data_IF_218587613421
#
_entry.id   IF_218587613421
#
_cell.length_a   1.000
_cell.length_b   1.000
_cell.length_c   1.000
_cell.angle_alpha   90.00
_cell.angle_beta   90.00
_cell.angle_gamma   90.00
#
_symmetry.space_group_name_H-M   'P 1'
#
loop_
_entity.id
_entity.type
_entity.pdbx_description
1 polymer ?
#
# COMPACT_ATOMS: atom_id res chain seq x y z
N UNK A 1 17.85 17.45 -8.74
CA UNK A 1 17.15 19.11 -8.64
C UNK A 1 15.12 18.68 -8.09
N UNK A 2 15.75 19.65 -7.23
CA UNK A 2 14.65 19.83 -6.04
C UNK A 2 13.20 19.99 -6.51
N UNK A 3 12.28 19.86 -6.55
CA UNK A 3 10.90 19.69 -7.39
C UNK A 3 10.58 21.34 -7.02
N UNK A 4 10.20 21.97 -7.75
CA UNK A 4 9.86 23.16 -7.55
C UNK A 4 8.70 23.36 -6.92
N UNK A 5 8.83 23.60 -5.49
CA UNK A 5 7.89 24.43 -4.98
C UNK A 5 6.45 25.14 -4.92
N UNK A 6 5.86 24.45 -5.63
CA UNK A 6 4.67 25.08 -6.27
C UNK A 6 3.85 25.58 -5.15
N UNK A 7 4.57 26.32 -4.23
CA UNK A 7 3.21 26.86 -2.67
C UNK A 7 3.01 28.04 -3.17
N UNK A 8 1.51 27.85 -3.82
CA UNK A 8 0.73 29.55 -3.44
C UNK A 8 0.83 30.57 -3.07
N UNK A 9 1.58 30.31 -1.85
CA UNK A 9 1.30 31.02 -0.67
C UNK A 9 3.02 31.54 0.29
N UNK A 10 3.88 31.59 -1.04
CA UNK A 10 4.97 31.66 -1.34
C UNK A 10 5.66 33.06 -0.26
N UNK A 11 4.50 34.03 -0.29
CA UNK A 11 4.72 35.53 0.09
C UNK A 11 4.65 35.43 1.88
N UNK A 12 4.02 34.54 2.48
CA UNK A 12 4.06 34.43 3.86
C UNK A 12 4.54 33.57 5.17
N UNK A 13 5.54 34.54 4.85
CA UNK A 13 6.79 34.36 6.64
C UNK A 13 8.49 34.57 5.93
N UNK A 14 8.82 35.16 6.70
CA UNK A 14 10.10 35.34 6.84
C UNK A 14 10.29 34.87 8.22
N UNK A 15 11.01 33.71 8.52
CA UNK A 15 10.99 32.91 9.52
C UNK A 15 12.18 34.26 10.61
N UNK A 16 12.04 34.68 11.57
CA UNK A 16 12.50 35.56 12.38
C UNK A 16 12.53 34.60 13.67
N UNK A 17 12.16 33.39 13.87
CA UNK A 17 12.50 32.58 15.09
C UNK A 17 13.11 31.52 15.42
N UNK A 18 14.29 31.76 16.04
CA UNK A 18 15.86 31.05 15.84
C UNK A 18 15.59 29.26 16.31
N UNK A 19 14.57 28.70 15.68
CA UNK A 19 14.57 27.31 15.91
C UNK A 19 15.25 26.70 14.50
N UNK A 20 16.32 25.24 14.80
CA UNK A 20 16.70 25.11 13.40
C UNK A 20 15.60 24.70 12.49
N UNK A 21 16.16 25.07 11.17
CA UNK A 21 15.78 24.66 9.85
C UNK A 21 15.42 23.43 9.58
N UNK A 22 14.36 22.73 10.04
CA UNK A 22 13.56 21.62 9.23
C UNK A 22 13.39 21.92 7.90
N UNK A 23 13.81 21.06 6.69
CA UNK A 23 13.15 21.14 5.12
C UNK A 23 11.76 20.32 5.23
N UNK A 24 11.48 19.28 6.06
CA UNK A 24 10.22 18.75 6.13
C UNK A 24 9.21 19.92 6.70
N UNK A 25 9.89 19.92 7.67
CA UNK A 25 8.36 21.63 8.18
C UNK A 25 8.11 22.70 7.00
N UNK A 26 8.95 23.01 6.55
CA UNK A 26 9.24 23.99 5.46
C UNK A 26 8.29 23.47 4.43
N UNK A 27 8.44 22.28 3.33
CA UNK A 27 7.37 21.84 2.26
C UNK A 27 6.06 21.63 2.85
N UNK A 28 5.76 21.29 3.97
CA UNK A 28 4.21 20.83 4.46
C UNK A 28 3.83 22.83 4.88
N UNK A 29 4.13 23.50 4.77
CA UNK A 29 3.45 25.19 5.57
C UNK A 29 2.38 25.14 4.03
N UNK A 30 1.22 25.28 4.54
CA UNK A 30 0.15 25.57 3.68
C UNK A 30 -0.26 24.20 3.03
N UNK A 31 -0.29 23.13 3.39
CA UNK A 31 -0.25 21.64 2.54
C UNK A 31 0.35 21.32 1.26
N UNK A 32 0.23 19.80 1.24
CA UNK A 32 0.74 19.35 -0.29
C UNK A 32 0.02 19.73 -1.48
N UNK A 33 -1.18 19.94 -1.24
CA UNK A 33 -2.19 19.84 -2.63
C UNK A 33 -2.98 21.14 -3.05
N UNK A 34 -3.26 20.92 -4.37
CA UNK A 34 -4.01 22.48 -4.33
C UNK A 34 -5.04 21.53 -5.19
N UNK A 35 -6.26 22.13 -5.64
CA UNK A 35 -7.47 21.93 -6.53
C UNK A 35 -7.41 23.17 -7.70
N UNK A 36 -7.13 22.33 -9.28
CA UNK A 36 -7.36 23.12 -10.15
C UNK A 36 -8.05 22.53 -11.10
N UNK A 37 -8.83 23.75 -11.93
CA UNK A 37 -9.55 23.43 -12.90
C UNK A 37 -8.89 23.07 -14.14
N UNK A 38 -10.13 21.59 -14.47
CA UNK A 38 -9.11 21.33 -15.89
C UNK A 38 -10.00 21.76 -16.78
N UNK A 39 -10.92 22.56 -17.32
CA UNK A 39 -11.56 23.83 -18.11
C UNK A 39 -11.53 25.26 -17.78
N UNK A 40 -11.11 25.87 -18.74
CA UNK A 40 -10.82 27.39 -18.20
C UNK A 40 -12.06 28.09 -18.16
N UNK A 41 -12.12 29.11 -17.13
CA UNK A 41 -13.62 30.08 -16.75
C UNK A 41 -12.99 31.11 -17.28
N UNK A 42 -13.27 31.86 -18.63
CA UNK A 42 -12.53 33.18 -18.95
C UNK A 42 -13.41 34.02 -19.38
N UNK A 43 -14.62 34.12 -19.74
CA UNK A 43 -16.02 34.86 -20.21
C UNK A 43 -17.65 34.32 -19.79
N UNK A 44 -18.53 34.92 -20.11
CA UNK A 44 -19.50 34.29 -20.05
C UNK A 44 -20.09 33.04 -20.12
N UNK A 45 -19.44 32.87 -21.46
CA UNK A 45 -19.99 31.28 -22.75
C UNK A 45 -19.29 30.51 -22.21
N UNK A 46 -17.83 31.02 -21.15
CA UNK A 46 -17.54 29.88 -20.73
C UNK A 46 -17.90 29.48 -19.28
N UNK A 47 -18.60 30.08 -18.62
CA UNK A 47 -19.24 30.15 -17.36
C UNK A 47 -20.56 29.54 -17.68
N UNK A 48 -21.04 29.71 -18.51
CA UNK A 48 -22.34 29.13 -18.82
C UNK A 48 -22.74 27.40 -19.27
N UNK A 49 -21.40 27.08 -20.07
CA UNK A 49 -20.92 25.91 -20.13
C UNK A 49 -20.42 25.49 -19.12
N UNK A 50 -19.95 25.64 -18.29
CA UNK A 50 -18.83 24.77 -16.75
C UNK A 50 -20.26 24.75 -15.70
N UNK A 51 -21.12 26.02 -15.82
CA UNK A 51 -22.45 26.12 -14.42
C UNK A 51 -23.39 26.52 -14.89
N UNK A 52 -24.28 27.60 -14.68
CA UNK A 52 -25.78 27.45 -14.92
C UNK A 52 -25.62 28.55 -16.26
N UNK A 53 -26.61 28.37 -17.45
CA UNK A 53 -27.62 27.22 -17.22
C UNK A 53 -27.15 25.78 -17.65
N UNK A 54 -25.76 25.65 -18.21
CA UNK A 54 -25.33 24.45 -18.83
C UNK A 54 -25.03 22.87 -18.12
N UNK A 55 -24.61 23.03 -17.24
CA UNK A 55 -24.62 21.80 -15.81
C UNK A 55 -25.74 21.43 -16.02
N UNK A 56 -26.90 22.47 -16.39
CA UNK A 56 -28.04 21.30 -15.96
C UNK A 56 -28.73 20.33 -16.62
N UNK A 57 -28.27 20.24 -17.92
CA UNK A 57 -28.52 19.47 -19.05
C UNK A 57 -27.74 17.99 -18.70
N UNK A 58 -26.19 18.30 -18.18
CA UNK A 58 -25.56 17.28 -17.81
C UNK A 58 -26.24 16.68 -16.95
N UNK A 59 -26.83 17.26 -15.64
CA UNK A 59 -26.98 16.91 -14.70
C UNK A 59 -28.58 15.86 -14.93
N UNK A 60 -29.22 16.47 -15.84
CA UNK A 60 -30.66 15.51 -15.95
C UNK A 60 -30.25 14.65 -17.03
N UNK A 61 -29.26 14.55 -17.95
CA UNK A 61 -28.77 13.48 -18.70
C UNK A 61 -28.12 12.19 -17.49
N UNK A 62 -27.19 12.75 -16.66
CA UNK A 62 -26.73 11.35 -15.71
C UNK A 62 -27.97 11.57 -14.65
N UNK A 63 -29.09 12.15 -14.35
CA UNK A 63 -30.08 11.29 -13.63
C UNK A 63 -31.20 10.63 -14.47
N UNK A 64 -31.04 10.34 -16.22
CA UNK A 64 -31.59 9.27 -16.90
C UNK A 64 -31.10 8.46 -17.34
N UNK A 65 -29.37 8.35 -17.00
CA UNK A 65 -28.74 7.20 -17.65
C UNK A 65 -27.67 7.46 -16.27
N UNK A 66 -27.72 7.23 -15.24
CA UNK A 66 -26.23 6.99 -14.02
C UNK A 66 -25.19 6.70 -14.73
N UNK A 67 -25.08 5.80 -15.71
CA UNK A 67 -23.69 5.43 -15.93
C UNK A 67 -22.78 6.69 -16.62
N UNK A 68 -23.57 7.81 -17.26
CA UNK A 68 -22.90 9.19 -17.64
C UNK A 68 -21.79 9.68 -16.62
N UNK A 69 -22.25 9.23 -14.98
CA UNK A 69 -21.55 9.91 -14.48
C UNK A 69 -19.90 9.50 -14.42
N UNK A 70 -19.66 8.45 -14.93
CA UNK A 70 -18.01 8.58 -15.52
C UNK A 70 -18.05 8.76 -16.34
N UNK A 71 -18.07 9.48 -17.77
CA UNK A 71 -17.46 9.93 -18.77
C UNK A 71 -17.93 11.87 -18.39
N UNK A 72 -18.90 12.49 -17.95
CA UNK A 72 -19.03 14.02 -17.42
C UNK A 72 -18.83 14.32 -15.73
N UNK A 73 -17.96 13.48 -15.08
CA UNK A 73 -17.98 13.72 -14.33
C UNK A 73 -16.36 13.13 -13.49
N UNK A 74 -15.49 13.68 -13.14
CA UNK A 74 -14.22 13.49 -12.18
C UNK A 74 -14.53 11.84 -11.39
N UNK A 75 -15.29 11.27 -11.33
CA UNK A 75 -15.20 10.12 -10.72
C UNK A 75 -14.82 8.76 -11.19
N UNK A 76 -14.68 9.21 -12.52
CA UNK A 76 -13.66 7.66 -13.00
C UNK A 76 -12.32 8.16 -12.50
N UNK A 77 -12.02 9.04 -12.24
CA UNK A 77 -10.46 9.26 -12.12
C UNK A 77 -10.00 9.33 -10.41
N UNK A 78 -10.83 9.54 -9.53
CA UNK A 78 -10.20 9.47 -8.79
C UNK A 78 -11.13 8.74 -7.37
N UNK A 79 -9.81 8.78 -6.70
CA UNK A 79 -10.29 8.14 -5.18
C UNK A 79 -10.01 8.45 -4.21
N UNK A 80 -10.86 8.13 -3.11
CA UNK A 80 -10.83 8.57 -1.92
C UNK A 80 -9.24 7.71 -0.65
N UNK A 81 -8.72 8.86 -0.19
CA UNK A 81 -7.89 7.99 0.61
C UNK A 81 -7.98 8.41 2.17
N UNK A 82 -9.17 7.31 2.78
CA UNK A 82 -10.15 7.31 4.19
C UNK A 82 -8.84 6.53 4.80
N UNK A 83 -8.94 7.32 6.05
CA UNK A 83 -8.11 7.05 7.59
C UNK A 83 -8.73 7.47 8.24
N UNK A 84 -8.83 6.60 9.26
CA UNK A 84 -8.69 7.68 11.17
C UNK A 84 -7.65 7.47 11.81
N UNK A 85 -6.24 7.91 11.43
CA UNK A 85 -5.19 8.34 12.27
C UNK A 85 -4.94 7.38 13.16
N UNK A 86 -5.64 6.06 13.72
CA UNK A 86 -5.32 4.83 14.39
C UNK A 86 -4.06 4.35 14.14
N UNK A 87 -3.51 4.28 13.07
CA UNK A 87 -1.99 3.04 12.82
C UNK A 87 -1.11 4.00 11.68
N UNK A 88 -0.97 5.36 12.55
CA UNK A 88 -0.11 6.13 11.29
C UNK A 88 1.38 5.70 11.27
N UNK A 89 1.81 5.62 10.46
CA UNK A 89 3.19 4.77 10.05
C UNK A 89 3.79 3.86 11.31
N UNK A 90 4.62 3.99 11.88
CA UNK A 90 5.32 3.57 13.38
C UNK A 90 4.95 4.92 14.51
N UNK A 91 3.88 5.34 13.97
CA UNK A 91 3.58 6.42 15.42
C UNK A 91 2.34 6.16 15.98
N UNK A 92 1.46 5.04 15.42
CA UNK A 92 0.55 4.44 16.29
C UNK A 92 -0.63 5.49 16.29
N UNK A 93 -1.82 5.80 17.06
CA UNK A 93 -2.91 6.47 17.24
C UNK A 93 -2.40 7.54 17.40
N UNK A 94 -2.92 8.87 16.20
CA UNK A 94 -2.04 10.33 16.81
C UNK A 94 -3.63 11.06 16.34
N UNK A 95 -4.62 10.11 15.81
CA UNK A 95 -5.77 10.85 15.39
C UNK A 95 -5.67 11.52 14.33
N UNK A 96 -6.89 11.67 13.45
CA UNK A 96 -7.41 11.87 12.35
C UNK A 96 -6.39 13.27 11.52
N UNK A 97 -6.78 14.28 12.44
CA UNK A 97 -5.82 15.81 11.86
C UNK A 97 -4.71 15.47 11.97
N UNK A 98 -3.45 14.76 12.66
CA UNK A 98 -2.40 14.41 12.51
C UNK A 98 -1.70 13.18 11.43
N UNK A 99 -2.84 12.61 10.74
CA UNK A 99 -2.50 11.93 9.51
C UNK A 99 -2.71 12.84 8.53
N UNK A 100 -3.15 13.38 8.20
CA UNK A 100 -3.12 14.56 6.76
C UNK A 100 -2.22 14.77 6.38
N UNK A 101 -0.50 15.07 7.11
CA UNK A 101 0.09 15.33 5.98
C UNK A 101 0.85 13.51 5.43
N UNK A 102 0.31 12.38 6.04
CA UNK A 102 0.38 11.55 5.25
C UNK A 102 -0.39 11.11 4.30
N UNK A 103 -1.22 11.09 4.13
CA UNK A 103 -2.69 11.08 3.36
C UNK A 103 -2.42 11.71 2.64
N UNK A 104 -2.11 13.59 2.49
CA UNK A 104 -1.69 14.29 1.64
C UNK A 104 -0.49 13.88 0.83
N UNK A 105 0.46 13.17 1.47
CA UNK A 105 1.29 12.16 0.58
C UNK A 105 0.88 11.51 -0.29
N UNK A 106 -0.10 10.33 0.46
CA UNK A 106 -0.56 9.49 -0.68
C UNK A 106 -1.19 10.00 -1.92
N UNK A 107 -2.14 10.94 -1.66
CA UNK A 107 -2.60 11.88 -2.90
C UNK A 107 -1.93 12.02 -3.72
N UNK A 108 -0.89 12.90 -3.36
CA UNK A 108 0.31 13.55 -4.32
C UNK A 108 1.52 12.26 -5.06
N UNK A 109 1.21 11.43 -4.46
CA UNK A 109 2.00 9.81 -4.88
C UNK A 109 0.86 9.14 -5.86
N UNK A 110 -0.20 9.60 -5.57
CA UNK A 110 -1.61 8.73 -6.74
C UNK A 110 -0.98 9.65 -8.29
N UNK A 111 -1.27 11.35 -7.55
CA UNK A 111 -0.98 12.18 -9.13
C UNK A 111 -0.08 11.57 -10.01
N UNK A 112 1.28 11.63 -8.92
CA UNK A 112 2.80 11.90 -9.94
C UNK A 112 2.86 10.34 -10.62
N UNK A 113 2.20 9.51 -10.04
CA UNK A 113 2.76 7.98 -10.42
C UNK A 113 1.68 7.29 -10.96
N UNK A 114 0.15 7.46 -10.65
CA UNK A 114 -0.96 6.80 -11.41
C UNK A 114 -1.82 7.81 -12.27
N UNK A 115 -1.28 9.14 -12.17
CA UNK A 115 -2.27 10.05 -13.17
C UNK A 115 -3.51 10.18 -12.20
N UNK A 116 -3.38 9.78 -11.42
CA UNK A 116 -5.16 9.28 -10.28
C UNK A 116 -5.07 10.58 -9.28
N UNK A 117 -6.35 10.96 -9.46
CA UNK A 117 -6.50 12.18 -8.72
C UNK A 117 -7.33 11.92 -7.32
N UNK A 118 -6.51 12.08 -5.94
CA UNK A 118 -7.41 11.75 -5.34
C UNK A 118 -7.41 12.51 -4.15
N UNK A 119 -8.38 12.27 -2.91
CA UNK A 119 -8.77 13.28 -1.86
C UNK A 119 -8.73 13.03 -0.30
N UNK A 120 -7.39 13.30 0.26
CA UNK A 120 -7.27 12.85 1.34
C UNK A 120 -8.78 12.85 2.49
N UNK A 121 -9.60 11.91 3.06
CA UNK A 121 -11.04 11.87 4.38
C UNK A 121 -10.39 11.48 5.53
N UNK A 122 -9.78 11.76 6.41
CA UNK A 122 -9.52 11.82 7.75
C UNK A 122 -10.91 11.93 8.11
N UNK A 123 -11.34 10.62 9.26
CA UNK A 123 -12.45 10.63 9.79
C UNK A 123 -12.07 10.69 11.49
N UNK A 124 -13.28 11.63 12.24
CA UNK A 124 -13.00 11.56 13.37
C UNK A 124 -14.33 10.94 14.07
N UNK A 125 -13.97 9.42 13.88
CA UNK A 125 -14.59 7.99 14.22
C UNK A 125 -13.75 7.18 14.14
N UNK A 126 -13.86 5.61 15.39
CA UNK A 126 -13.15 4.62 15.54
C UNK A 126 -14.04 3.37 15.14
N UNK A 127 -15.28 3.55 15.19
CA UNK A 127 -16.52 3.10 15.44
C UNK A 127 -16.30 2.30 13.89
N UNK A 128 -16.59 1.01 14.15
CA UNK A 128 -16.13 0.06 12.62
C UNK A 128 -17.57 0.51 11.62
N UNK A 129 -19.22 0.12 12.17
CA UNK A 129 -20.10 0.66 11.84
C UNK A 129 -20.19 2.10 10.60
N UNK A 130 -19.49 3.11 11.52
CA UNK A 130 -19.52 4.54 11.42
C UNK A 130 -18.48 4.87 10.67
N UNK A 131 -17.79 3.93 10.58
CA UNK A 131 -16.73 4.05 9.17
C UNK A 131 -16.79 4.01 7.78
N UNK A 132 -17.45 2.23 8.34
CA UNK A 132 -18.68 1.86 6.55
C UNK A 132 -19.52 2.62 6.38
N UNK A 133 -20.40 3.16 7.74
CA UNK A 133 -21.39 4.03 6.98
C UNK A 133 -21.24 5.25 6.43
N UNK A 134 -20.08 6.09 6.75
CA UNK A 134 -20.00 7.09 6.45
C UNK A 134 -19.01 7.13 4.72
N UNK A 135 -18.36 5.89 4.77
CA UNK A 135 -17.63 5.95 3.28
C UNK A 135 -18.32 5.37 2.26
N UNK A 136 -19.30 4.33 2.51
CA UNK A 136 -20.71 3.99 1.45
C UNK A 136 -21.16 5.61 1.34
N UNK A 137 -21.27 6.21 1.92
CA UNK A 137 -22.53 7.41 1.73
C UNK A 137 -21.49 8.72 1.26
N UNK A 138 -20.05 8.24 0.96
CA UNK A 138 -19.17 9.17 0.02
C UNK A 138 -18.66 8.73 -1.21
N UNK A 139 -19.11 7.26 -0.81
CA UNK A 139 -18.77 6.38 -2.41
C UNK A 139 -19.62 7.03 -3.58
N UNK A 140 -20.20 7.50 -3.93
CA UNK A 140 -21.31 8.44 -5.27
C UNK A 140 -20.10 9.27 -5.86
N UNK A 141 -18.94 9.63 -5.11
CA UNK A 141 -17.95 10.82 -4.97
C UNK A 141 -16.73 10.61 -6.06
N UNK A 142 -16.77 8.94 -5.85
CA UNK A 142 -15.23 8.48 -5.79
C UNK A 142 -14.99 7.34 -6.76
N UNK A 143 -14.64 6.97 -7.68
CA UNK A 143 -13.82 5.79 -8.28
C UNK A 143 -13.37 4.57 -7.48
N UNK A 144 -12.74 4.71 -6.50
CA UNK A 144 -12.43 3.96 -6.20
C UNK A 144 -12.02 4.17 -4.25
N UNK A 145 -11.72 3.60 -3.56
CA UNK A 145 -11.66 3.80 -1.90
C UNK A 145 -10.01 3.15 -1.75
N UNK A 146 -9.12 3.93 -1.36
CA UNK A 146 -8.08 3.47 -0.58
C UNK A 146 -7.98 3.62 0.85
N UNK A 147 -7.86 2.52 1.59
CA UNK A 147 -7.93 2.35 3.49
C UNK A 147 -6.70 3.03 3.40
N UNK A 148 -5.98 3.67 4.19
CA UNK A 148 -4.84 4.12 5.15
C UNK A 148 -4.88 3.72 6.63
N UNK A 149 -3.84 3.48 7.21
CA UNK A 149 -3.22 3.65 8.27
C UNK A 149 -4.30 3.50 9.54
N UNK A 150 -5.44 2.60 9.45
CA UNK A 150 -6.23 2.31 10.00
C UNK A 150 -5.73 0.61 11.37
N UNK A 151 -6.10 0.71 12.25
CA UNK A 151 -5.42 -0.25 13.03
C UNK A 151 -6.29 -1.88 12.96
N UNK A 152 -5.04 -2.89 13.32
CA UNK A 152 -6.14 -4.30 13.31
C UNK A 152 -6.71 -4.38 14.77
N UNK A 153 -7.12 -5.28 14.79
CA UNK A 153 -8.31 -6.21 14.00
C UNK A 153 -9.20 -5.08 12.92
N UNK A 154 -9.53 -3.76 13.22
CA UNK A 154 -10.21 -3.47 12.56
C UNK A 154 -10.66 -3.16 11.18
N UNK A 155 -9.35 -2.93 10.96
CA UNK A 155 -9.24 -2.86 9.22
C UNK A 155 -9.56 -3.79 8.46
N UNK A 156 -9.47 -4.93 8.57
CA UNK A 156 -9.84 -6.41 8.12
C UNK A 156 -11.22 -6.10 8.03
N UNK A 157 -12.17 -6.05 9.17
CA UNK A 157 -13.67 -6.26 8.84
C UNK A 157 -14.41 -4.95 7.94
N UNK A 158 -13.85 -3.51 8.01
CA UNK A 158 -13.82 -2.30 7.25
C UNK A 158 -13.84 -2.70 6.07
N UNK A 159 -12.54 -3.32 5.16
CA UNK A 159 -12.17 -3.41 4.62
C UNK A 159 -13.35 -4.63 3.98
N UNK A 160 -13.37 -5.69 4.42
CA UNK A 160 -14.23 -6.86 3.77
C UNK A 160 -15.72 -6.31 3.36
N UNK A 161 -16.32 -5.64 4.60
CA UNK A 161 -17.71 -4.78 4.64
C UNK A 161 -17.76 -3.58 3.47
N UNK A 162 -17.01 -3.23 3.30
CA UNK A 162 -16.82 -1.94 1.92
C UNK A 162 -16.81 -2.56 0.90
N UNK A 163 -15.65 -3.91 0.51
CA UNK A 163 -15.69 -4.93 -0.62
C UNK A 163 -17.01 -5.66 -0.78
N UNK A 164 -17.91 -5.68 0.45
CA UNK A 164 -19.01 -6.65 -0.16
C UNK A 164 -19.90 -5.06 -0.15
N UNK A 165 -20.21 -3.91 -0.14
CA UNK A 165 -21.52 -2.73 -0.50
C UNK A 165 -20.94 -2.02 -1.44
N UNK A 166 -20.07 -1.87 -1.97
CA UNK A 166 -19.44 -0.85 -2.75
C UNK A 166 -19.22 -1.53 -4.17
N UNK A 167 -19.73 -0.89 -5.08
CA UNK A 167 -19.38 -1.37 -6.67
C UNK A 167 -18.62 -0.64 -7.39
N UNK A 168 -16.98 -0.19 -6.39
CA UNK A 168 -16.29 0.79 -6.49
C UNK A 168 -15.07 -0.68 -6.31
N UNK A 169 -13.96 -0.37 -6.64
CA UNK A 169 -12.54 -0.78 -5.89
C UNK A 169 -12.17 -0.30 -4.64
N UNK A 170 -12.29 -1.31 -3.75
CA UNK A 170 -11.71 -0.66 -2.36
C UNK A 170 -10.48 -1.66 -1.92
N UNK A 171 -9.42 -0.85 -1.60
CA UNK A 171 -8.01 -1.50 -1.70
C UNK A 171 -7.46 -0.61 -0.02
N UNK A 172 -6.89 -1.77 0.82
CA UNK A 172 -6.22 -1.31 1.62
C UNK A 172 -4.70 -1.36 1.51
N UNK A 173 -4.12 -0.36 1.26
CA UNK A 173 -2.57 -0.35 0.66
C UNK A 173 -1.59 -0.70 1.85
N UNK A 174 -1.47 -0.78 3.30
CA UNK A 174 -1.00 -1.45 4.50
C UNK A 174 -0.76 -3.18 4.29
N UNK A 175 -2.08 -3.02 3.94
CA UNK A 175 -2.21 -4.85 3.68
C UNK A 175 -1.56 -5.41 2.50
N UNK A 176 -2.29 -4.98 1.78
CA UNK A 176 -2.28 -5.27 0.10
C UNK A 176 -0.89 -5.10 -1.19
N UNK A 177 -0.86 -3.43 -0.66
CA UNK A 177 0.33 -2.69 -1.26
C UNK A 177 1.58 -3.41 -0.61
N UNK A 178 1.78 -3.78 0.69
CA UNK A 178 2.97 -4.19 1.27
C UNK A 178 3.18 -5.43 0.53
N UNK A 179 2.15 -6.41 0.83
CA UNK A 179 2.23 -7.88 0.05
C UNK A 179 2.69 -8.06 -1.29
N UNK A 180 1.84 -6.83 -2.36
CA UNK A 180 2.28 -7.21 -3.60
C UNK A 180 3.50 -6.57 -4.12
N UNK A 181 4.85 -5.62 -3.61
CA UNK A 181 5.88 -5.15 -3.05
C UNK A 181 6.69 -6.28 -2.67
N UNK A 182 6.43 -6.90 -1.92
CA UNK A 182 6.71 -8.21 -0.86
C UNK A 182 7.51 -9.31 -2.16
N UNK A 183 5.96 -9.85 -2.36
CA UNK A 183 5.98 -10.86 -3.64
C UNK A 183 7.13 -10.31 -4.23
N UNK A 184 6.73 -9.41 -5.20
CA UNK A 184 7.46 -9.24 -6.37
C UNK A 184 9.30 -8.92 -6.03
N UNK A 185 9.25 -8.51 -5.02
CA UNK A 185 11.41 -8.46 -4.31
C UNK A 185 11.53 -10.07 -4.33
N UNK A 186 10.45 -10.89 -3.36
CA UNK A 186 10.56 -12.41 -2.97
C UNK A 186 10.66 -13.06 -4.73
N UNK A 187 10.34 -13.03 -5.28
CA UNK A 187 9.98 -13.52 -6.70
C UNK A 187 11.37 -13.54 -7.38
N UNK A 188 11.73 -12.38 -7.31
CA UNK A 188 13.46 -11.71 -8.00
C UNK A 188 14.37 -12.50 -7.03
N UNK A 189 14.67 -12.31 -5.60
CA UNK A 189 15.08 -12.85 -4.97
C UNK A 189 15.49 -14.47 -4.97
N UNK A 190 14.23 -14.90 -5.32
CA UNK A 190 14.28 -16.56 -5.86
C UNK A 190 14.97 -17.20 -6.78
N UNK A 191 14.37 -16.26 -8.17
CA UNK A 191 15.11 -15.93 -9.10
C UNK A 191 16.69 -16.14 -9.16
N UNK A 192 17.35 -14.67 -8.37
CA UNK A 192 18.60 -14.78 -8.29
C UNK A 192 19.45 -15.94 -7.86
N UNK A 193 18.57 -16.29 -6.97
CA UNK A 193 19.38 -17.39 -6.40
C UNK A 193 18.96 -18.94 -6.93
N UNK A 194 18.18 -19.02 -7.69
CA UNK A 194 17.66 -20.42 -8.55
C UNK A 194 17.03 -21.82 -7.96
N UNK A 195 16.26 -20.71 -6.82
CA UNK A 195 15.06 -21.72 -6.30
C UNK A 195 13.45 -21.29 -6.19
N UNK A 196 13.09 -22.44 -6.07
CA UNK A 196 11.54 -22.16 -6.10
C UNK A 196 10.84 -21.27 -5.34
N UNK A 197 9.44 -20.60 -5.29
CA UNK A 197 8.99 -20.24 -4.34
C UNK A 197 8.25 -21.09 -3.37
N UNK A 198 8.06 -22.33 -3.63
CA UNK A 198 7.45 -23.41 -2.99
C UNK A 198 8.22 -23.85 -2.38
N UNK A 199 9.74 -23.83 -2.54
CA UNK A 199 10.72 -24.84 -1.53
C UNK A 199 10.92 -23.70 -0.33
N UNK A 200 10.64 -22.65 -0.28
CA UNK A 200 10.96 -21.89 0.89
C UNK A 200 10.15 -21.58 2.14
N UNK A 201 10.91 -21.39 2.77
CA UNK A 201 10.23 -21.14 4.31
C UNK A 201 10.44 -20.22 5.12
N UNK A 202 9.51 -19.24 5.27
CA UNK A 202 9.37 -17.66 5.69
C UNK A 202 8.90 -17.55 6.73
N UNK A 203 9.59 -16.14 7.48
CA UNK A 203 9.23 -16.31 8.84
C UNK A 203 8.97 -14.52 8.83
N UNK A 204 7.88 -14.38 9.04
CA UNK A 204 7.10 -13.16 9.55
C UNK A 204 7.43 -12.66 11.30
N UNK A 205 7.97 -11.23 11.02
CA UNK A 205 7.69 -10.52 12.55
C UNK A 205 6.66 -9.63 12.19
N UNK A 206 5.61 -9.89 13.17
CA UNK A 206 4.61 -8.62 13.08
C UNK A 206 3.39 -9.83 12.45
N UNK A 207 2.51 -9.85 13.90
CA UNK A 207 0.96 -10.17 13.13
C UNK A 207 -0.37 -9.18 13.23
N UNK A 208 0.18 -7.82 12.71
CA UNK A 208 -0.68 -6.76 11.98
C UNK A 208 -1.48 -7.08 11.33
N UNK A 209 -2.13 -5.82 10.50
CA UNK A 209 -2.55 -5.94 9.30
C UNK A 209 -1.13 -6.04 8.08
N UNK A 210 -0.48 -5.60 8.06
CA UNK A 210 0.44 -6.41 7.14
C UNK A 210 1.17 -7.77 7.23
N UNK A 211 1.45 -8.12 8.29
CA UNK A 211 2.15 -9.19 8.38
C UNK A 211 1.37 -10.78 8.33
N UNK A 212 -0.37 -10.18 8.19
CA UNK A 212 -1.45 -10.93 7.81
C UNK A 212 -1.90 -11.20 6.89
N UNK A 213 -1.81 -10.29 6.20
CA UNK A 213 -1.83 -9.71 4.66
C UNK A 213 -0.84 -10.56 3.80
N UNK A 214 0.45 -10.21 4.49
CA UNK A 214 1.77 -11.02 3.36
C UNK A 214 1.34 -12.13 3.62
N UNK A 215 1.29 -12.70 4.70
CA UNK A 215 1.47 -14.10 5.68
C UNK A 215 0.71 -15.32 4.08
N UNK A 216 -1.11 -14.49 4.00
CA UNK A 216 -2.09 -15.15 3.21
C UNK A 216 -1.44 -14.93 1.92
N UNK A 217 -1.45 -13.79 1.43
CA UNK A 217 -0.92 -13.48 0.17
C UNK A 217 0.30 -14.36 -0.48
N UNK A 218 1.59 -14.72 0.32
CA UNK A 218 2.62 -15.55 -0.11
C UNK A 218 2.29 -16.55 0.02
N UNK A 219 1.40 -17.26 0.67
CA UNK A 219 0.60 -19.05 0.74
C UNK A 219 -0.14 -18.92 -0.79
N UNK A 220 -1.18 -17.89 -0.87
CA UNK A 220 -1.62 -17.85 -2.05
C UNK A 220 -0.46 -17.96 -3.65
N UNK A 221 0.36 -16.98 -3.45
CA UNK A 221 1.01 -16.88 -4.87
C UNK A 221 2.27 -18.12 -4.44
N UNK A 222 1.80 -19.63 -3.66
CA UNK A 222 3.25 -20.18 -3.82
C UNK A 222 3.58 -20.68 -2.98
N UNK A 223 4.23 -19.64 -1.62
CA UNK A 223 5.04 -20.07 -1.07
C UNK A 223 5.09 -21.40 -0.15
N UNK A 224 6.53 -22.27 -0.03
CA UNK A 224 5.89 -23.48 0.82
C UNK A 224 5.30 -23.52 2.06
N UNK A 225 6.10 -22.63 2.87
CA UNK A 225 5.58 -22.44 4.16
C UNK A 225 5.99 -20.95 4.98
N UNK A 226 5.05 -20.93 5.84
CA UNK A 226 5.35 -19.02 6.53
C UNK A 226 4.74 -19.18 8.20
N UNK A 227 5.96 -19.30 8.96
CA UNK A 227 5.24 -19.10 10.46
C UNK A 227 5.59 -17.44 10.64
N UNK A 228 4.56 -16.57 11.14
CA UNK A 228 4.20 -15.59 11.86
C UNK A 228 4.59 -15.55 13.37
N UNK A 229 4.82 -14.49 13.72
CA UNK A 229 5.15 -14.10 15.42
C UNK A 229 4.77 -12.53 15.72
N UNK A 230 4.22 -12.62 16.68
CA UNK A 230 3.56 -11.60 17.45
C UNK A 230 4.66 -11.15 18.94
N UNK A 231 4.33 -10.33 19.86
CA UNK A 231 4.97 -9.94 20.84
C UNK A 231 5.05 -10.74 21.60
N UNK A 232 4.50 -12.08 21.52
CA UNK A 232 4.23 -13.09 22.87
C UNK A 232 4.85 -14.37 22.36
N UNK A 233 5.90 -14.20 20.92
CA UNK A 233 6.16 -15.31 20.11
C UNK A 233 5.14 -16.11 18.89
N UNK A 234 5.50 -16.96 18.39
CA UNK A 234 5.08 -17.69 17.32
C UNK A 234 3.68 -17.80 17.38
N UNK A 235 2.58 -17.61 16.10
CA UNK A 235 1.36 -17.80 16.12
C UNK A 235 1.06 -18.91 15.67
N UNK A 236 0.51 -19.89 16.57
CA UNK A 236 0.57 -21.35 16.49
C UNK A 236 -1.15 -22.15 17.25
N UNK A 237 -1.22 -23.17 17.03
CA UNK A 237 -2.40 -23.52 17.56
C UNK A 237 -2.61 -23.91 18.86
N UNK A 238 -1.72 -24.10 19.54
CA UNK A 238 -1.73 -24.40 20.76
C UNK A 238 -1.71 -22.66 21.95
N UNK A 239 -1.79 -21.49 21.17
CA UNK A 239 -2.09 -20.18 21.91
C UNK A 239 -3.34 -20.56 22.06
N UNK A 240 -3.89 -20.52 23.26
CA UNK A 240 -4.91 -19.97 23.92
C UNK A 240 -5.47 -18.62 23.93
N UNK A 241 -4.65 -17.53 23.38
CA UNK A 241 -5.00 -16.24 23.61
C UNK A 241 -5.31 -15.25 22.33
N UNK A 242 -4.97 -16.06 21.35
CA UNK A 242 -5.16 -15.60 19.75
C UNK A 242 -6.53 -15.01 19.51
N UNK A 243 -6.85 -14.23 19.09
CA UNK A 243 -8.01 -13.16 18.32
C UNK A 243 -8.33 -14.34 17.09
N UNK A 244 -9.81 -14.43 16.58
CA UNK A 244 -10.46 -14.70 15.32
C UNK A 244 -9.40 -14.97 14.35
N UNK A 245 -8.64 -13.48 14.28
CA UNK A 245 -7.90 -13.16 12.46
C UNK A 245 -6.61 -14.41 12.88
N UNK A 246 -5.78 -13.74 13.98
CA UNK A 246 -4.58 -14.94 14.07
C UNK A 246 -5.11 -16.41 14.27
N UNK A 247 -6.00 -16.67 14.34
CA UNK A 247 -6.95 -18.06 15.01
C UNK A 247 -6.66 -18.76 13.79
N UNK A 248 -6.93 -18.04 12.67
CA UNK A 248 -7.62 -18.56 11.41
C UNK A 248 -5.86 -18.56 10.59
N UNK A 249 -4.89 -17.39 11.04
CA UNK A 249 -3.68 -17.77 10.34
C UNK A 249 -3.01 -18.45 10.67
N UNK A 250 -3.06 -18.86 12.26
CA UNK A 250 -2.33 -20.18 13.28
C UNK A 250 -2.57 -21.93 12.36
N UNK A 251 -4.26 -21.65 11.59
CA UNK A 251 -4.24 -23.11 10.59
C UNK A 251 -4.00 -22.76 9.30
N UNK A 252 -3.46 -21.61 9.01
CA UNK A 252 -3.02 -21.59 7.33
C UNK A 252 -1.72 -21.74 7.65
N UNK A 253 -0.74 -20.91 8.44
CA UNK A 253 0.65 -21.18 8.68
C UNK A 253 1.10 -22.08 9.54
N UNK A 254 2.63 -22.15 9.24
CA UNK A 254 3.50 -22.72 10.26
C UNK A 254 2.93 -24.03 10.28
N UNK A 255 3.14 -24.69 8.72
CA UNK A 255 2.96 -26.31 8.91
C UNK A 255 4.26 -27.24 9.27
N UNK A 256 5.25 -26.38 9.97
CA UNK A 256 6.58 -27.05 10.36
C UNK A 256 6.48 -27.02 12.24
N UNK A 257 4.39 -26.80 12.86
CA UNK A 257 4.68 -26.50 13.74
C UNK A 257 5.63 -26.08 14.50
N UNK A 258 6.36 -24.60 14.63
CA UNK A 258 7.06 -24.01 15.50
C UNK A 258 6.25 -23.45 16.30
N UNK A 259 7.12 -23.59 17.61
CA UNK A 259 6.62 -23.14 18.38
C UNK A 259 7.36 -22.08 20.04
N UNK A 260 7.48 -21.06 20.42
CA UNK A 260 8.44 -20.53 21.13
C UNK A 260 8.57 -18.88 20.40
N UNK A 261 9.91 -18.30 20.36
CA UNK A 261 10.21 -17.02 20.17
C UNK A 261 10.33 -16.52 18.63
N UNK A 262 10.82 -15.92 18.30
CA UNK A 262 10.88 -15.33 16.89
C UNK A 262 12.76 -16.00 16.14
N UNK A 263 13.12 -15.69 16.88
CA UNK A 263 14.52 -16.04 17.17
C UNK A 263 14.74 -17.61 16.63
N UNK A 264 14.15 -18.34 17.69
CA UNK A 264 14.03 -19.34 17.21
C UNK A 264 13.48 -19.97 15.70
N UNK A 265 12.39 -19.32 15.23
CA UNK A 265 11.85 -19.72 14.26
C UNK A 265 12.49 -19.37 13.06
N UNK A 266 13.73 -18.25 13.43
CA UNK A 266 14.26 -18.12 12.35
C UNK A 266 15.77 -19.14 11.91
N UNK A 267 15.77 -19.99 12.73
CA UNK A 267 16.91 -21.20 12.34
C UNK A 267 16.27 -21.88 11.43
N UNK A 268 17.34 -21.74 10.48
CA UNK A 268 17.13 -22.37 9.00
C UNK A 268 16.40 -21.79 8.02
N UNK A 269 15.38 -20.47 8.38
CA UNK A 269 14.66 -20.60 7.87
C UNK A 269 15.30 -19.45 6.20
N UNK A 270 14.34 -19.42 5.16
CA UNK A 270 14.82 -19.01 4.06
C UNK A 270 14.87 -17.53 3.53
N UNK A 271 13.54 -16.98 4.05
CA UNK A 271 13.23 -15.74 3.97
C UNK A 271 13.03 -15.05 5.44
N UNK A 272 13.40 -14.09 6.27
CA UNK A 272 12.71 -12.99 7.14
C UNK A 272 11.97 -11.85 6.30
N UNK A 273 10.59 -11.91 6.99
CA UNK A 273 9.99 -10.56 6.81
C UNK A 273 9.60 -9.84 7.61
N UNK A 274 10.55 -8.71 7.82
CA UNK A 274 9.53 -7.63 9.26
C UNK A 274 8.43 -6.58 8.98
N UNK A 275 7.79 -6.56 9.38
CA UNK A 275 6.55 -5.69 9.65
C UNK A 275 6.47 -5.12 11.28
N UNK A 276 7.02 -5.11 11.75
CA UNK A 276 7.38 -4.60 13.73
C UNK A 276 7.67 -3.75 13.74
N UNK A 277 8.06 -3.14 14.73
CA UNK A 277 8.43 -1.75 15.47
C UNK A 277 9.79 -2.36 16.12
N UNK A 278 9.81 -4.14 16.11
CA UNK A 278 10.67 -4.93 16.96
C UNK A 278 12.26 -4.91 16.81
N UNK A 279 12.82 -5.73 17.03
CA UNK A 279 14.72 -5.71 16.70
C UNK A 279 14.82 -7.22 16.81
N UNK A 280 16.01 -7.69 15.82
CA UNK A 280 15.77 -9.25 15.67
C UNK A 280 17.73 -9.07 15.98
N UNK A 281 18.05 -9.91 16.93
CA UNK A 281 19.50 -9.74 16.92
C UNK A 281 20.52 -10.29 16.21
N UNK A 282 21.37 -10.34 15.88
CA UNK A 282 22.35 -10.61 14.84
C UNK A 282 22.76 -12.03 14.95
N UNK A 283 22.19 -12.65 16.19
CA UNK A 283 22.98 -13.86 16.49
C UNK A 283 21.44 -14.82 15.74
N UNK A 284 20.15 -14.15 15.77
CA UNK A 284 19.19 -15.14 15.40
C UNK A 284 18.89 -15.31 13.71
N UNK A 285 19.36 -13.78 13.16
CA UNK A 285 19.89 -13.75 11.77
C UNK A 285 21.02 -14.46 10.96
N UNK A 286 22.54 -14.91 11.62
CA UNK A 286 22.98 -16.11 11.72
C UNK A 286 22.74 -17.16 11.34
N UNK A 287 21.39 -17.39 11.96
CA UNK A 287 20.87 -19.18 12.55
C UNK A 287 20.20 -19.12 10.96
N UNK A 288 19.73 -18.27 10.66
CA UNK A 288 18.93 -18.67 9.22
C UNK A 288 19.89 -19.52 8.18
N UNK A 289 19.11 -20.28 7.36
CA UNK A 289 19.52 -20.87 6.11
C UNK A 289 20.30 -19.72 5.11
N UNK A 290 21.48 -20.56 4.41
CA UNK A 290 22.34 -19.88 4.03
C UNK A 290 21.96 -19.38 2.50
N UNK A 291 22.21 -18.16 2.08
CA UNK A 291 21.73 -17.41 1.06
C UNK A 291 20.08 -17.13 1.06
N UNK A 292 20.11 -16.83 2.55
CA UNK A 292 18.74 -16.08 3.18
C UNK A 292 18.02 -15.13 2.40
N UNK A 293 17.09 -14.31 2.35
CA UNK A 293 16.71 -13.46 2.06
C UNK A 293 16.03 -12.32 3.78
N UNK A 294 16.48 -11.38 3.59
CA UNK A 294 16.24 -10.38 4.96
C UNK A 294 15.51 -9.12 4.03
N UNK A 295 14.27 -9.10 4.75
CA UNK A 295 13.28 -7.74 4.59
C UNK A 295 13.14 -7.48 5.36
N UNK A 296 13.81 -6.50 6.04
CA UNK A 296 13.10 -5.71 7.34
C UNK A 296 12.70 -4.11 7.16
N UNK A 297 11.16 -3.92 6.94
CA UNK A 297 10.54 -3.11 5.90
C UNK A 297 9.87 -1.90 7.31
N UNK A 298 10.45 -2.35 8.55
CA UNK A 298 9.60 -1.17 9.49
C UNK A 298 10.40 0.04 9.50
N UNK A 299 9.67 1.27 9.53
CA UNK A 299 10.29 2.43 9.51
C UNK A 299 10.04 2.97 10.83
N UNK A 300 11.29 4.07 11.24
CA UNK A 300 12.00 4.81 10.68
C UNK A 300 13.49 3.68 10.65
N UNK A 301 13.47 2.40 12.14
CA UNK A 301 14.29 1.92 12.33
C UNK A 301 13.89 0.21 11.63
N UNK A 302 14.64 0.05 11.01
CA UNK A 302 14.32 -1.83 10.38
C UNK A 302 14.57 -2.77 11.54
N UNK A 303 14.46 -4.10 11.34
CA UNK A 303 14.00 -4.65 12.14
C UNK A 303 15.67 -5.66 12.39
N UNK A 304 16.02 -5.53 11.23
CA UNK A 304 17.39 -6.16 11.11
C UNK A 304 18.05 -4.45 10.30
N UNK A 305 19.50 -4.46 11.47
CA UNK A 305 19.62 -3.53 10.17
C UNK A 305 20.96 -3.83 9.01
N UNK A 306 20.62 -2.90 7.73
CA UNK A 306 21.12 -3.64 6.63
C UNK A 306 22.65 -4.06 6.70
N UNK A 307 23.58 -3.32 7.30
CA UNK A 307 25.29 -3.62 7.73
C UNK A 307 25.22 -5.28 8.48
N UNK A 308 24.07 -5.34 9.42
CA UNK A 308 23.74 -6.82 10.44
C UNK A 308 23.48 -7.97 8.85
N UNK A 309 22.47 -7.77 8.05
CA UNK A 309 21.64 -8.88 7.38
C UNK A 309 22.89 -8.74 6.37
N UNK A 310 23.30 -8.05 5.69
CA UNK A 310 24.80 -8.29 4.75
C UNK A 310 25.85 -9.09 4.99
N UNK A 311 25.84 -9.75 5.92
CA UNK A 311 26.74 -10.48 6.28
C UNK A 311 26.62 -12.05 6.03
N UNK A 312 25.40 -12.24 6.23
CA UNK A 312 23.99 -13.79 6.44
C UNK A 312 23.21 -14.08 5.13
N UNK A 313 23.24 -12.63 4.61
CA UNK A 313 21.89 -12.89 3.43
C UNK A 313 22.52 -12.35 2.18
N UNK A 314 21.66 -13.87 1.43
CA UNK A 314 22.21 -13.07 0.12
C UNK A 314 21.36 -12.05 -0.74
N UNK A 315 20.45 -11.88 -0.44
CA UNK A 315 19.49 -9.78 -0.67
C UNK A 315 19.14 -9.91 0.88
N UNK A 316 18.75 -8.07 0.31
CA UNK A 316 18.54 -7.35 1.95
C UNK A 316 17.91 -6.54 1.27
N UNK A 317 16.64 -5.90 1.43
CA UNK A 317 15.71 -5.12 1.40
C UNK A 317 14.73 -4.06 2.46
N UNK A 318 15.08 -3.08 2.40
CA UNK A 318 13.99 -2.46 3.52
C UNK A 318 12.67 -1.98 3.34
N UNK A 319 12.42 -0.74 4.08
CA UNK A 319 11.04 -0.09 3.79
C UNK A 319 12.14 1.21 3.19
N UNK A 320 13.28 1.84 3.81
CA UNK A 320 14.05 3.37 3.73
C UNK A 320 14.56 3.34 2.18
N UNK A 321 14.64 4.42 1.94
CA UNK A 321 15.22 4.83 0.71
C UNK A 321 16.76 5.67 0.54
N UNK A 322 17.34 5.03 1.54
CA UNK A 322 18.94 5.46 1.50
C UNK A 322 19.18 4.03 1.30
N UNK A 323 18.68 2.78 1.41
CA UNK A 323 19.26 1.28 0.90
C UNK A 323 18.95 0.67 -0.46
N UNK A 324 19.43 -0.09 -0.79
CA UNK A 324 19.03 -0.80 -2.00
C UNK A 324 17.53 -1.73 -1.45
N UNK A 325 17.33 -2.18 -2.82
CA UNK A 325 15.63 -2.68 -2.67
C UNK A 325 14.73 -2.28 -1.70
N UNK A 326 14.37 -1.17 -2.02
CA UNK A 326 13.46 -0.21 -1.18
C UNK A 326 11.89 -1.00 -1.41
N UNK A 327 11.39 -1.83 -0.24
CA UNK A 327 10.19 -2.08 -0.28
C UNK A 327 9.47 -1.15 0.17
N UNK A 328 8.42 -0.46 -0.94
CA UNK A 328 7.70 0.72 -0.73
C UNK A 328 6.45 0.55 -1.40
N UNK A 329 4.98 0.56 -0.86
CA UNK A 329 3.97 0.22 -0.77
C UNK A 329 3.39 1.31 -2.55
N UNK A 330 4.36 2.18 -2.87
CA UNK A 330 4.51 3.28 -3.88
C UNK A 330 4.72 2.87 -5.04
N UNK A 331 5.27 1.64 -5.23
CA UNK A 331 5.17 0.99 -6.09
C UNK A 331 3.93 0.21 -6.85
N UNK A 332 3.21 -0.30 -6.10
CA UNK A 332 2.19 -0.80 -6.30
C UNK A 332 0.80 0.19 -5.99
N UNK A 333 0.33 0.84 -4.99
CA UNK A 333 -1.08 1.90 -5.39
C UNK A 333 -1.57 2.26 -6.56
N UNK A 334 -0.29 2.94 -6.89
CA UNK A 334 -0.84 4.12 -7.81
C UNK A 334 -1.05 3.41 -9.01
N UNK A 335 -0.51 2.24 -9.69
CA UNK A 335 -0.50 1.64 -10.96
C UNK A 335 -1.86 0.78 -10.73
N UNK A 336 -1.93 -0.43 -9.34
CA UNK A 336 -3.15 -1.04 -9.19
C UNK A 336 -4.64 -0.28 -9.65
N UNK A 337 -4.51 1.27 -8.58
CA UNK A 337 -5.94 1.78 -8.85
C UNK A 337 -5.92 2.56 -10.11
N UNK A 338 -4.93 3.04 -11.00
CA UNK A 338 -4.65 3.65 -12.56
C UNK A 338 -5.10 2.46 -13.34
N UNK A 339 -4.60 1.05 -13.12
CA UNK A 339 -5.28 -0.02 -13.87
C UNK A 339 -6.48 -0.29 -13.91
N UNK A 340 -7.10 -0.15 -11.99
CA UNK A 340 -8.89 -0.68 -11.94
C UNK A 340 -9.80 0.37 -12.68
N UNK A 341 -9.45 1.80 -12.27
CA UNK A 341 -10.23 3.00 -13.02
C UNK A 341 -10.56 2.87 -14.27
N UNK A 342 -9.18 2.64 -15.57
CA UNK A 342 -8.72 2.11 -16.35
C UNK A 342 -10.11 1.28 -17.27
N UNK A 343 -10.60 0.47 -16.54
CA UNK A 343 -11.06 -0.51 -17.05
C UNK A 343 -12.59 -0.38 -16.48
N UNK A 344 -12.79 0.34 -15.19
CA UNK A 344 -13.84 0.37 -14.00
C UNK A 344 -14.24 -0.78 -13.91
N UNK A 345 -13.17 -1.15 -13.40
CA UNK A 345 -13.27 -2.39 -12.23
C UNK A 345 -14.39 -2.33 -11.26
N UNK A 346 -15.04 -3.36 -10.81
CA UNK A 346 -16.15 -3.50 -9.61
C UNK A 346 -15.12 -3.29 -8.22
N UNK A 347 -14.31 -4.42 -8.73
CA UNK A 347 -13.23 -5.06 -7.16
C UNK A 347 -12.03 -4.85 -7.68
N UNK A 348 -10.84 -4.96 -7.04
CA UNK A 348 -9.60 -4.99 -6.78
C UNK A 348 -9.94 -6.99 -6.79
N UNK A 349 -9.02 -8.14 -7.21
CA UNK A 349 -9.01 -9.26 -6.70
C UNK A 349 -7.62 -9.43 -6.54
N UNK A 350 -7.27 -10.62 -5.85
CA UNK A 350 -6.20 -11.30 -5.71
C UNK A 350 -5.22 -11.52 -7.22
N UNK A 351 -6.28 -12.09 -8.11
CA UNK A 351 -5.47 -12.57 -9.47
C UNK A 351 -5.12 -11.15 -9.92
N UNK A 352 -5.32 -9.76 -9.10
CA UNK A 352 -5.17 -8.55 -9.96
C UNK A 352 -4.11 -8.17 -9.01
N UNK A 353 -3.82 -8.57 -7.97
CA UNK A 353 -2.67 -8.16 -6.97
C UNK A 353 -1.37 -9.06 -7.25
N UNK A 354 -1.50 -10.38 -7.78
CA UNK A 354 -0.50 -11.14 -8.23
C UNK A 354 -0.04 -10.55 -9.94
N UNK A 355 -0.91 -9.97 -10.34
CA UNK A 355 -0.57 -9.40 -12.07
C UNK A 355 0.17 -8.23 -11.53
N UNK A 356 0.07 -7.72 -10.15
CA UNK A 356 0.89 -6.41 -10.13
C UNK A 356 2.52 -6.62 -9.63
N UNK A 357 2.12 -7.73 -8.93
CA UNK A 357 3.57 -8.24 -8.24
C UNK A 357 4.18 -8.74 -9.47
N UNK A 358 4.07 -9.34 -10.52
CA UNK A 358 4.15 -9.73 -11.47
C UNK A 358 5.12 -9.04 -12.47
N UNK A 359 4.38 -7.62 -12.55
CA UNK A 359 4.48 -6.56 -13.24
C UNK A 359 5.98 -6.17 -13.00
N UNK A 360 5.99 -5.79 -11.88
CA UNK A 360 6.91 -5.12 -10.54
C UNK A 360 8.21 -6.10 -11.04
N UNK A 361 7.87 -7.40 -10.59
CA UNK A 361 9.13 -8.18 -10.65
C UNK A 361 9.94 -8.01 -12.15
N UNK A 362 8.80 -8.07 -13.35
CA UNK A 362 9.70 -8.09 -14.35
C UNK A 362 10.15 -6.82 -15.07
N UNK A 363 9.82 -5.98 -14.20
CA UNK A 363 10.82 -4.27 -15.14
C UNK A 363 12.13 -4.62 -14.29
N UNK A 364 12.33 -5.24 -13.60
CA UNK A 364 13.97 -5.57 -13.24
C UNK A 364 14.43 -6.28 -14.60
N UNK A 365 13.88 -7.48 -14.89
CA UNK A 365 14.13 -7.82 -16.19
C UNK A 365 15.27 -8.63 -15.93
N UNK A 366 16.50 -8.42 -16.96
CA UNK A 366 17.83 -9.17 -16.86
C UNK A 366 18.95 -8.40 -15.62
N UNK A 367 18.44 -6.96 -15.33
CA UNK A 367 19.98 -6.36 -14.44
C UNK A 367 19.15 -7.58 -13.43
N UNK A 368 18.75 -7.77 -12.69
CA UNK A 368 18.98 -8.23 -11.62
C UNK A 368 19.97 -8.51 -11.13
N UNK A 369 19.94 -8.48 -9.64
CA UNK A 369 21.35 -8.32 -8.79
C UNK A 369 20.43 -8.34 -7.47
N UNK A 370 21.87 -8.71 -6.26
CA UNK A 370 21.50 -9.31 -4.98
C UNK A 370 21.24 -7.42 -4.19
N UNK A 371 21.86 -6.41 -4.84
CA UNK A 371 21.43 -4.81 -4.42
C UNK A 371 20.22 -3.80 -5.59
N UNK A 372 19.18 -5.51 -6.36
CA UNK A 372 18.53 -4.68 -7.33
C UNK A 372 17.27 -5.90 -7.67
N UNK A 373 16.53 -6.57 -6.69
CA UNK A 373 15.58 -7.27 -7.18
C UNK A 373 14.23 -6.78 -7.11
N UNK A 374 14.23 -5.42 -6.97
CA UNK A 374 12.68 -4.53 -6.98
C UNK A 374 12.80 -2.92 -7.67
N UNK A 375 12.25 -3.15 -8.53
CA UNK A 375 12.55 -1.48 -9.29
C UNK A 375 12.13 -0.27 -8.36
N UNK A 376 13.19 1.03 -8.82
CA UNK A 376 13.11 2.27 -7.95
C UNK A 376 11.33 2.68 -8.38
N UNK A 377 10.60 3.33 -7.34
CA UNK A 377 9.35 4.16 -7.50
C UNK A 377 9.79 5.04 -8.60
N UNK A 378 10.96 5.30 -9.24
CA UNK A 378 11.47 6.90 -9.77
C UNK A 378 11.46 6.26 -11.62
N UNK A 379 11.49 4.85 -11.90
CA UNK A 379 11.31 3.96 -12.65
C UNK A 379 10.27 4.42 -13.51
N UNK A 380 10.15 4.94 -14.97
CA UNK A 380 9.29 5.29 -15.70
C UNK A 380 8.60 4.11 -15.94
N UNK A 381 8.90 3.01 -15.88
CA UNK A 381 8.20 2.07 -16.55
C UNK A 381 7.60 1.09 -15.57
N UNK A 382 7.82 1.28 -14.42
CA UNK A 382 6.88 0.29 -13.05
C UNK A 382 4.98 1.12 -13.44
N UNK A 383 4.88 2.27 -13.16
CA UNK A 383 3.21 2.48 -13.59
C UNK A 383 2.70 1.79 -14.72
N UNK A 384 3.11 2.11 -15.91
CA UNK A 384 2.51 1.74 -17.21
C UNK A 384 2.64 0.30 -16.81
N UNK A 385 3.46 -0.32 -16.69
CA UNK A 385 3.88 -2.05 -16.25
C UNK A 385 2.55 -2.47 -15.43
N UNK A 386 2.32 -1.87 -14.36
CA UNK A 386 1.25 -2.35 -13.07
C UNK A 386 -0.12 -1.57 -13.56
N UNK A 387 -0.03 -1.05 -14.42
CA UNK A 387 -1.66 -0.31 -14.85
C UNK A 387 -2.00 -1.24 -15.77
N UNK A 388 -0.97 -2.15 -16.91
CA UNK A 388 -1.53 -2.40 -18.04
C UNK A 388 -1.47 -3.71 -17.52
N UNK A 389 -1.18 -4.16 -16.48
CA UNK A 389 -1.01 -5.88 -15.80
C UNK A 389 -2.70 -5.82 -15.27
N UNK A 390 -2.21 -5.19 -13.96
CA UNK A 390 -3.92 -5.08 -13.55
C UNK A 390 -4.95 -4.80 -14.31
N UNK A 391 -5.20 -3.65 -15.49
CA UNK A 391 -6.38 -3.85 -16.51
C UNK A 391 -6.43 -5.34 -17.43
N UNK A 392 -5.68 -5.83 -17.52
CA UNK A 392 -5.77 -7.30 -18.07
C UNK A 392 -6.12 -8.21 -17.55
N UNK A 393 -5.82 -8.94 -16.40
CA UNK A 393 -6.37 -9.25 -15.38
C UNK A 393 -7.99 -9.11 -15.08
N UNK A 394 -8.20 -7.65 -14.29
CA UNK A 394 -9.65 -7.11 -14.47
C UNK A 394 -10.35 -7.64 -15.61
N UNK A 395 -9.96 -7.51 -16.81
CA UNK A 395 -11.05 -7.92 -18.24
C UNK A 395 -10.97 -9.52 -17.96
N UNK A 396 -9.76 -9.92 -17.96
CA UNK A 396 -9.61 -11.71 -17.95
C UNK A 396 -10.42 -12.43 -16.52
N UNK A 397 -10.59 -11.00 -15.34
CA UNK A 397 -11.69 -12.05 -14.57
C UNK A 397 -13.20 -11.34 -14.73
N UNK A 398 -13.31 -10.53 -15.56
CA UNK A 398 -14.53 -10.09 -15.72
C UNK A 398 -15.17 -9.43 -14.85
N UNK A 399 -14.29 -8.52 -14.06
CA UNK A 399 -14.41 -7.62 -13.55
C UNK A 399 -14.82 -6.02 -13.98
N UNK A 400 -13.77 -5.99 -14.87
CA UNK A 400 -13.67 -4.48 -15.84
C UNK A 400 -15.29 -4.39 -16.59
N UNK A 401 -15.78 -2.96 -16.65
CA UNK A 401 -16.62 -2.53 -16.78
C UNK A 401 -16.45 -1.75 -18.08
N UNK A 402 -15.14 -1.67 -18.37
CA UNK A 402 -15.07 -1.12 -19.94
C UNK A 402 -13.95 -1.63 -20.49
#
# INVERSE_FOLDING_TARGET
MAAEIVNPRGDIVTDSDAGEFDPAFALHRGGKMAVQATVPIRDKDDLSLAYTPGVARVCTAIAEQPDLVNDYTWKSNVVAVVTDGTAVLGLGDIGPEASLPVMEGKAILFKQFGGVDAVPIALACTGVDEIIETVVRLAPSFGGVNLEDISAPRCFEIERRLQEQLDIPVFHDDQHGTAVVTLAALRNAARLTGRELGELRGVISGAGAAGVAIAKFLLEAGLGDVAVADRKGVVSADRDDLTPVKRELAELTNKAGLTGSLESALAGADVFIGVSGGTVPEAAVASMAKDAFVFAMANPDPEVHPDVAHKYAAVVATGRSDFPNQINNVLAFPGIFAGALQVRASRITEGMKIAAADALAAVVGEDLAADYVIPSPFDPRVAPAVTAAVAAAARAEGVARR
#
